data_IF_101959844801
#
_entry.id   IF_101959844801
#
_cell.length_a   1.000
_cell.length_b   1.000
_cell.length_c   1.000
_cell.angle_alpha   90.00
_cell.angle_beta   90.00
_cell.angle_gamma   90.00
#
_symmetry.space_group_name_H-M   'P 1'
#
loop_
_entity.id
_entity.type
_entity.pdbx_description
1 polymer ?
#
# COMPACT_ATOMS: atom_id res chain seq x y z
N UNK A 1 81.51 -11.99 29.85
CA UNK A 1 80.74 -12.26 28.27
C UNK A 1 79.55 -12.35 29.13
N UNK A 2 78.45 -11.89 28.56
CA UNK A 2 77.23 -11.91 29.28
C UNK A 2 76.02 -11.33 28.19
N UNK A 3 76.60 -11.08 26.96
CA UNK A 3 75.61 -10.38 26.49
C UNK A 3 74.64 -10.79 24.74
N UNK A 4 74.61 -12.00 25.33
CA UNK A 4 73.99 -13.08 24.29
C UNK A 4 72.66 -13.44 24.73
N UNK A 5 72.00 -13.37 25.66
CA UNK A 5 70.99 -14.25 26.54
C UNK A 5 69.82 -13.54 26.18
N UNK A 6 69.66 -12.20 26.34
CA UNK A 6 68.74 -11.44 26.80
C UNK A 6 68.52 -10.77 25.51
N UNK A 7 68.88 -11.80 23.97
CA UNK A 7 68.01 -10.84 22.87
C UNK A 7 67.08 -12.08 22.53
N UNK A 8 67.46 -13.16 22.77
CA UNK A 8 66.24 -14.67 22.66
C UNK A 8 65.14 -14.35 23.28
N UNK A 9 65.29 -14.10 24.87
CA UNK A 9 64.47 -13.85 25.36
C UNK A 9 63.38 -12.52 25.57
N UNK A 10 64.20 -11.10 24.68
CA UNK A 10 63.49 -10.08 24.15
C UNK A 10 62.51 -10.18 23.22
N UNK A 11 62.82 -10.91 22.17
CA UNK A 11 62.07 -11.45 20.99
C UNK A 11 61.03 -12.73 21.34
N UNK A 12 61.12 -13.47 22.47
CA UNK A 12 60.17 -14.25 22.54
C UNK A 12 59.29 -13.33 23.36
N UNK A 13 59.09 -12.22 24.10
CA UNK A 13 58.71 -11.33 25.19
C UNK A 13 57.73 -10.28 23.76
N UNK A 14 58.38 -9.64 22.99
CA UNK A 14 57.96 -9.25 21.87
C UNK A 14 56.58 -10.01 21.22
N UNK A 15 57.21 -11.38 20.77
CA UNK A 15 56.24 -11.75 20.44
C UNK A 15 55.07 -12.68 20.95
N UNK A 16 55.26 -12.55 22.49
CA UNK A 16 54.24 -12.71 23.57
C UNK A 16 53.29 -11.73 23.48
N UNK A 17 53.69 -10.51 23.78
CA UNK A 17 52.80 -9.37 23.62
C UNK A 17 52.39 -8.86 22.40
N UNK A 18 52.95 -9.43 21.47
CA UNK A 18 52.19 -8.75 19.85
C UNK A 18 50.71 -10.07 19.96
N UNK A 19 51.48 -11.35 20.53
CA UNK A 19 49.74 -11.61 20.17
C UNK A 19 48.86 -12.01 21.18
N UNK A 20 49.21 -11.17 22.51
CA UNK A 20 48.27 -10.99 23.52
C UNK A 20 47.53 -9.86 23.39
N UNK A 21 47.87 -8.65 22.00
CA UNK A 21 47.52 -7.13 21.92
C UNK A 21 46.63 -7.66 20.74
N UNK A 22 46.83 -8.70 19.46
CA UNK A 22 46.24 -9.25 18.39
C UNK A 22 44.78 -9.94 19.21
N UNK A 23 44.95 -10.86 19.98
CA UNK A 23 43.81 -11.63 21.15
C UNK A 23 42.39 -10.65 21.81
N UNK A 24 43.24 -9.03 22.17
CA UNK A 24 42.75 -8.19 22.80
C UNK A 24 41.58 -7.39 21.87
N UNK A 25 42.32 -7.30 20.78
CA UNK A 25 41.92 -6.25 19.84
C UNK A 25 40.43 -7.32 19.12
N UNK A 26 40.58 -8.43 18.96
CA UNK A 26 40.00 -9.57 18.15
C UNK A 26 38.94 -9.71 19.15
N UNK A 27 38.93 -9.59 20.81
CA UNK A 27 38.26 -9.75 21.62
C UNK A 27 37.74 -8.83 21.33
N UNK A 28 37.60 -7.05 21.51
CA UNK A 28 36.91 -5.79 21.56
C UNK A 28 36.17 -5.70 20.15
N UNK A 29 36.83 -6.42 18.95
CA UNK A 29 35.91 -6.60 17.57
C UNK A 29 35.11 -7.26 17.67
N UNK A 30 34.84 -8.33 18.68
CA UNK A 30 33.71 -9.30 18.78
C UNK A 30 32.88 -8.61 19.47
N UNK A 31 32.88 -8.16 20.82
CA UNK A 31 32.32 -7.53 21.57
C UNK A 31 31.62 -6.25 21.11
N UNK A 32 32.10 -5.84 20.30
CA UNK A 32 31.75 -4.87 19.50
C UNK A 32 30.48 -4.72 18.62
N UNK A 33 30.75 -5.76 18.09
CA UNK A 33 29.71 -6.41 16.83
C UNK A 33 28.72 -7.17 17.37
N UNK A 34 28.80 -7.94 18.45
CA UNK A 34 28.36 -8.97 19.63
C UNK A 34 27.32 -7.55 20.01
N UNK A 35 27.91 -6.82 20.33
CA UNK A 35 26.49 -4.88 20.65
C UNK A 35 25.96 -4.85 19.78
N UNK A 36 26.77 -5.12 18.48
CA UNK A 36 25.71 -3.81 17.34
C UNK A 36 24.91 -4.91 16.85
N UNK A 37 24.65 -6.08 17.09
CA UNK A 37 23.97 -7.10 17.15
C UNK A 37 22.93 -7.51 17.70
N UNK A 38 23.31 -6.93 19.29
CA UNK A 38 22.09 -7.29 20.35
C UNK A 38 21.41 -5.99 20.27
N UNK A 39 22.08 -4.87 19.30
CA UNK A 39 21.14 -3.58 19.48
C UNK A 39 20.00 -4.25 18.42
N UNK A 40 20.57 -4.70 17.32
CA UNK A 40 20.03 -5.00 16.03
C UNK A 40 18.74 -6.11 16.17
N UNK A 41 19.63 -7.12 17.41
CA UNK A 41 18.28 -8.52 18.04
C UNK A 41 17.19 -7.52 18.50
N UNK A 42 16.10 -7.33 17.41
CA UNK A 42 15.01 -7.56 17.60
C UNK A 42 13.99 -7.49 18.37
N UNK A 43 13.72 -6.85 19.50
CA UNK A 43 12.83 -7.26 20.25
C UNK A 43 11.52 -7.59 19.66
N UNK A 44 11.20 -9.06 19.56
CA UNK A 44 10.63 -10.17 18.83
C UNK A 44 9.11 -9.37 19.48
N UNK A 45 8.77 -8.25 19.07
CA UNK A 45 7.25 -7.39 20.15
C UNK A 45 6.69 -7.97 18.85
N UNK A 46 5.38 -8.50 19.64
CA UNK A 46 4.33 -9.28 19.11
C UNK A 46 3.71 -7.54 17.86
N UNK A 47 3.85 -8.03 16.62
CA UNK A 47 3.12 -6.82 15.97
C UNK A 47 1.68 -7.13 15.79
N UNK A 48 0.74 -5.72 16.26
CA UNK A 48 -0.57 -6.27 15.83
C UNK A 48 -0.88 -6.07 14.52
N UNK A 49 -1.52 -7.06 14.07
CA UNK A 49 -2.27 -7.53 12.64
C UNK A 49 -3.79 -7.03 12.85
N UNK A 50 -3.80 -6.59 14.00
CA UNK A 50 -5.50 -7.11 14.25
C UNK A 50 -6.35 -5.90 13.36
N UNK A 51 -7.54 -5.50 12.73
CA UNK A 51 -8.19 -4.79 11.96
C UNK A 51 -7.21 -4.56 10.92
N UNK A 52 -6.56 -5.48 10.37
CA UNK A 52 -5.10 -5.13 9.10
C UNK A 52 -5.93 -5.16 7.70
N UNK A 53 -7.46 -5.31 7.41
CA UNK A 53 -7.99 -5.94 6.48
C UNK A 53 -8.39 -4.67 5.36
N UNK A 54 -8.40 -4.75 4.16
CA UNK A 54 -8.57 -4.10 3.53
C UNK A 54 -9.86 -3.88 3.44
N UNK A 55 -10.67 -2.23 3.38
CA UNK A 55 -11.48 -2.35 3.28
C UNK A 55 -12.02 -1.60 1.94
N UNK A 56 -13.30 -1.98 1.52
CA UNK A 56 -13.77 -1.21 0.45
C UNK A 56 -13.97 -0.01 0.18
N UNK A 57 -13.80 0.60 -0.71
CA UNK A 57 -13.72 2.27 -0.57
C UNK A 57 -15.11 2.55 -1.30
N UNK A 58 -16.32 2.68 -0.54
CA UNK A 58 -17.50 3.48 -1.17
C UNK A 58 -17.12 4.46 -2.02
N UNK A 59 -17.75 4.32 -3.05
CA UNK A 59 -17.63 5.08 -4.70
C UNK A 59 -18.03 6.61 -3.99
N UNK A 60 -19.26 6.55 -3.50
CA UNK A 60 -20.08 7.76 -2.90
C UNK A 60 -18.87 8.66 -2.02
N UNK A 61 -18.08 8.23 -1.63
CA UNK A 61 -16.91 8.69 -0.68
C UNK A 61 -15.72 8.96 -1.61
N UNK A 62 -15.33 8.45 -2.28
CA UNK A 62 -14.48 9.04 -3.72
C UNK A 62 -15.07 9.67 -4.41
N UNK A 63 -16.13 9.75 -4.97
CA UNK A 63 -16.75 10.72 -5.86
C UNK A 63 -16.19 12.37 -4.84
N UNK A 64 -16.17 12.07 -3.84
CA UNK A 64 -16.50 13.55 -3.23
C UNK A 64 -14.80 14.07 -3.21
N UNK A 65 -14.87 15.44 -3.11
CA UNK A 65 -13.73 16.43 -2.86
C UNK A 65 -13.06 15.83 -1.22
N UNK A 66 -11.88 15.66 -1.66
CA UNK A 66 -10.98 15.12 -0.31
C UNK A 66 -10.45 15.88 0.69
N UNK A 67 -10.45 17.09 0.49
CA UNK A 67 -10.51 18.25 0.89
C UNK A 67 -12.02 18.59 1.75
N UNK A 68 -12.81 18.46 0.93
CA UNK A 68 -14.43 18.84 2.07
C UNK A 68 -14.57 17.89 2.67
N UNK A 69 -13.92 16.49 3.11
CA UNK A 69 -14.46 15.38 3.33
C UNK A 69 -12.93 15.53 4.52
N UNK A 70 -12.39 16.18 4.58
CA UNK A 70 -10.62 16.04 5.38
C UNK A 70 -11.10 16.11 6.47
N UNK A 71 -10.95 15.31 8.04
CA UNK A 71 -10.87 15.03 9.07
C UNK A 71 -12.48 14.89 9.84
N UNK A 72 -12.89 14.86 8.37
CA UNK A 72 -14.50 14.19 9.07
C UNK A 72 -14.09 13.01 9.20
N UNK A 73 -15.35 12.29 10.35
CA UNK A 73 -15.24 11.26 11.22
C UNK A 73 -16.51 11.04 11.72
N UNK A 74 -17.42 9.88 10.98
CA UNK A 74 -18.93 9.68 11.02
C UNK A 74 -18.91 7.80 11.94
N UNK A 75 -19.40 7.78 12.97
CA UNK A 75 -19.27 6.86 13.56
C UNK A 75 -18.15 6.17 13.99
N UNK A 76 -16.86 6.94 14.45
CA UNK A 76 -15.69 6.74 14.44
C UNK A 76 -14.77 6.37 13.68
N UNK A 77 -15.35 6.86 12.14
CA UNK A 77 -14.71 6.31 11.04
C UNK A 77 -14.42 7.11 10.26
N UNK A 78 -13.28 7.68 9.60
CA UNK A 78 -12.97 8.55 8.21
C UNK A 78 -14.16 8.80 7.58
N UNK A 79 -14.57 9.79 6.56
CA UNK A 79 -15.76 9.32 6.05
C UNK A 79 -15.24 9.48 4.69
N UNK A 80 -13.60 10.05 4.35
CA UNK A 80 -12.97 9.48 3.13
C UNK A 80 -11.47 8.85 3.61
N UNK A 81 -11.70 7.67 2.31
CA UNK A 81 -10.91 6.71 2.52
C UNK A 81 -9.07 7.13 2.68
N UNK A 82 -8.95 8.17 2.17
CA UNK A 82 -7.81 9.44 2.28
C UNK A 82 -7.41 10.02 3.12
N UNK A 83 -6.24 10.13 3.65
CA UNK A 83 -5.99 11.41 4.31
C UNK A 83 -4.81 12.16 4.07
N UNK A 84 -3.86 13.05 4.67
CA UNK A 84 -2.58 13.75 3.81
C UNK A 84 -1.48 13.06 4.17
N UNK A 85 -0.48 12.85 3.47
CA UNK A 85 0.44 12.01 3.79
C UNK A 85 1.38 12.44 4.73
N UNK A 86 1.73 14.19 4.98
CA UNK A 86 1.77 14.99 6.17
C UNK A 86 2.09 14.57 7.40
N UNK A 87 0.06 13.73 7.50
CA UNK A 87 -0.16 13.37 9.27
C UNK A 87 0.06 12.01 9.20
N UNK A 88 1.31 11.14 8.62
CA UNK A 88 1.56 9.59 8.40
C UNK A 88 2.46 10.15 9.23
N UNK A 89 2.50 8.84 10.24
CA UNK A 89 3.31 8.89 11.82
C UNK A 89 3.48 7.59 12.20
N UNK A 90 4.71 7.11 12.27
CA UNK A 90 5.03 5.57 12.92
C UNK A 90 4.74 5.96 14.69
N UNK A 91 4.37 5.28 15.22
CA UNK A 91 3.95 5.10 16.60
C UNK A 91 5.25 5.77 17.05
N UNK A 92 5.72 6.85 18.23
CA UNK A 92 6.80 7.24 18.95
C UNK A 92 7.58 7.97 17.71
N UNK A 93 7.21 8.53 16.70
CA UNK A 93 8.18 9.40 15.76
C UNK A 93 7.13 10.23 15.29
N UNK A 94 7.74 11.33 15.01
CA UNK A 94 7.39 12.92 14.48
C UNK A 94 6.70 12.20 12.42
N UNK A 95 5.94 12.95 12.02
CA UNK A 95 5.43 13.00 10.80
C UNK A 95 6.75 13.62 9.83
N UNK A 96 7.20 12.78 8.80
CA UNK A 96 7.76 13.61 7.77
C UNK A 96 7.02 15.03 7.16
N UNK A 97 8.13 15.56 6.48
CA UNK A 97 7.87 16.62 5.86
C UNK A 97 7.35 16.73 4.44
N UNK A 98 6.39 16.23 4.29
CA UNK A 98 5.50 15.37 2.90
C UNK A 98 5.28 17.15 2.11
N UNK A 99 4.32 16.65 0.82
CA UNK A 99 4.07 18.31 0.35
C UNK A 99 2.43 18.27 0.48
N UNK A 100 2.01 18.81 0.64
CA UNK A 100 0.36 18.98 1.05
C UNK A 100 -0.13 18.26 -0.07
N UNK A 101 -0.14 18.10 -1.10
CA UNK A 101 -0.88 17.55 -2.49
C UNK A 101 -1.12 15.42 -2.25
N UNK A 102 -0.15 15.25 -1.26
CA UNK A 102 0.20 13.97 -1.52
C UNK A 102 -0.68 13.36 -0.02
N UNK A 103 -1.56 12.32 -0.76
CA UNK A 103 -2.52 11.57 0.24
C UNK A 103 -2.18 9.71 -0.19
N UNK A 104 -2.60 8.77 1.33
CA UNK A 104 -2.39 8.19 2.02
C UNK A 104 -3.69 7.52 2.10
N UNK A 105 -4.04 6.69 1.82
CA UNK A 105 -5.22 6.10 2.03
C UNK A 105 -5.28 4.73 3.31
N UNK A 106 -6.01 4.85 4.08
CA UNK A 106 -5.92 4.20 5.60
C UNK A 106 -6.19 3.09 5.80
N UNK A 107 -6.24 2.59 4.50
CA UNK A 107 -5.88 0.76 4.24
C UNK A 107 -4.07 0.36 4.36
N UNK A 108 -3.54 1.89 3.76
CA UNK A 108 -2.17 0.81 4.05
C UNK A 108 -1.51 1.40 5.32
N UNK A 109 -2.05 2.66 6.13
CA UNK A 109 -1.83 2.50 7.15
C UNK A 109 -3.11 3.60 7.88
N UNK A 110 -3.82 2.96 8.85
CA UNK A 110 -4.43 3.57 9.76
C UNK A 110 -3.91 4.53 10.93
N UNK A 111 -4.07 5.68 11.36
CA UNK A 111 -3.34 6.39 12.23
C UNK A 111 -4.15 6.30 13.57
N UNK A 112 -5.14 5.67 13.80
CA UNK A 112 -6.16 4.75 14.63
C UNK A 112 -5.81 3.66 15.09
N UNK A 113 -4.82 2.66 14.71
CA UNK A 113 -4.09 1.91 14.81
C UNK A 113 -3.54 2.05 16.28
N UNK A 114 -3.70 1.12 17.01
CA UNK A 114 -2.77 0.80 18.42
C UNK A 114 -1.46 -0.10 18.41
N UNK A 115 -0.64 -0.16 18.80
CA UNK A 115 0.68 -0.46 18.86
C UNK A 115 1.29 -0.49 18.27
N UNK A 116 2.90 -1.14 18.25
CA UNK A 116 3.93 -1.33 17.07
C UNK A 116 3.23 -2.05 15.77
N UNK A 117 3.35 -1.75 14.71
CA UNK A 117 3.45 -1.48 13.09
C UNK A 117 4.34 -1.80 12.39
N UNK A 118 4.35 -2.89 11.49
CA UNK A 118 5.06 -2.57 10.38
C UNK A 118 4.43 -2.09 9.64
N UNK A 119 4.98 -0.82 8.41
CA UNK A 119 4.41 -0.26 7.03
C UNK A 119 4.31 -1.80 6.26
N UNK A 120 3.73 -2.49 5.15
CA UNK A 120 3.59 -3.17 4.17
C UNK A 120 4.49 -2.27 2.83
N UNK A 121 5.56 -3.38 2.64
CA UNK A 121 6.25 -2.86 1.22
C UNK A 121 5.07 -2.79 0.05
N UNK A 122 4.53 -1.78 0.06
CA UNK A 122 3.63 -1.75 -1.59
C UNK A 122 3.65 -0.46 -1.76
N UNK A 123 4.36 -0.07 -2.67
CA UNK A 123 4.33 0.96 -3.87
C UNK A 123 3.10 1.02 -4.61
N UNK A 124 2.07 1.79 -4.32
CA UNK A 124 1.02 1.70 -5.22
C UNK A 124 0.53 3.00 -5.67
N UNK A 125 1.37 3.58 -6.50
CA UNK A 125 1.38 5.13 -7.37
C UNK A 125 0.17 5.29 -7.97
N UNK A 126 -0.73 5.64 -7.61
CA UNK A 126 -1.71 5.88 -8.32
C UNK A 126 -2.03 7.66 -8.88
N UNK A 127 -1.12 8.14 -10.48
CA UNK A 127 -1.65 9.01 -10.80
C UNK A 127 -2.94 9.64 -11.25
N UNK A 128 -3.60 10.47 -10.17
CA UNK A 128 -4.67 10.88 -10.68
C UNK A 128 -4.60 11.97 -11.38
N UNK A 129 -5.31 11.92 -12.25
CA UNK A 129 -5.25 12.97 -13.77
C UNK A 129 -6.42 13.69 -13.28
N UNK A 130 -7.15 14.42 -13.14
CA UNK A 130 -8.48 14.70 -13.00
C UNK A 130 -8.65 14.92 -14.56
N UNK A 131 -9.50 14.96 -15.61
CA UNK A 131 -9.74 15.60 -16.87
C UNK A 131 -9.54 17.07 -16.66
N UNK A 132 -9.20 17.76 -17.08
CA UNK A 132 -8.71 20.04 -16.43
C UNK A 132 -10.25 20.37 -17.22
N UNK A 133 -11.14 19.93 -18.29
CA UNK A 133 -12.00 20.08 -18.98
C UNK A 133 -13.62 19.17 -18.06
N UNK A 134 -14.70 19.40 -17.74
CA UNK A 134 -15.42 18.99 -17.34
C UNK A 134 -16.35 18.11 -18.51
N UNK A 135 -16.09 18.54 -19.77
CA UNK A 135 -16.44 18.19 -21.00
C UNK A 135 -16.06 16.86 -21.16
N UNK A 136 -15.01 16.19 -20.86
CA UNK A 136 -14.30 14.92 -20.75
C UNK A 136 -14.69 13.47 -20.32
N UNK A 137 -15.39 13.95 -19.28
CA UNK A 137 -16.00 12.86 -18.25
C UNK A 137 -17.46 12.70 -18.56
N UNK A 138 -18.20 12.85 -19.44
CA UNK A 138 -19.79 12.68 -19.77
C UNK A 138 -20.04 11.84 -20.43
N UNK A 139 -20.46 11.11 -20.77
CA UNK A 139 -21.68 10.07 -21.57
C UNK A 139 -21.59 10.80 -22.70
N UNK A 140 -20.96 10.30 -23.83
CA UNK A 140 -20.96 10.43 -25.43
C UNK A 140 -21.95 10.53 -25.54
N UNK A 141 -22.73 11.32 -26.85
CA UNK A 141 -23.63 11.30 -27.64
C UNK A 141 -23.63 9.71 -28.38
N UNK A 142 -24.57 9.38 -28.81
CA UNK A 142 -24.68 8.10 -29.98
C UNK A 142 -23.88 8.36 -30.80
N UNK A 143 -23.93 10.09 -31.72
CA UNK A 143 -23.03 10.69 -32.60
C UNK A 143 -21.63 10.48 -32.67
N UNK A 144 -21.44 10.54 -31.25
CA UNK A 144 -20.24 11.38 -30.96
C UNK A 144 -19.26 9.91 -30.50
N UNK A 145 -20.02 8.75 -30.01
CA UNK A 145 -19.16 7.81 -29.52
C UNK A 145 -19.15 6.39 -30.83
N UNK A 146 -20.04 6.66 -31.85
CA UNK A 146 -19.82 6.34 -33.20
C UNK A 146 -18.64 7.33 -33.92
N UNK A 147 -18.75 8.40 -33.98
CA UNK A 147 -17.42 9.41 -34.37
C UNK A 147 -15.67 8.72 -33.97
N UNK A 148 -16.48 8.64 -32.42
CA UNK A 148 -14.79 8.44 -31.89
C UNK A 148 -14.46 6.76 -32.00
N UNK A 149 -15.38 5.81 -31.63
CA UNK A 149 -15.08 4.43 -31.51
C UNK A 149 -15.30 3.35 -32.96
N UNK A 150 -15.97 4.19 -34.32
CA UNK A 150 -16.33 3.76 -35.15
C UNK A 150 -17.28 2.94 -34.75
N UNK A 151 -17.89 1.98 -36.14
CA UNK A 151 -18.98 0.81 -35.61
C UNK A 151 -17.76 -0.09 -34.99
N UNK A 152 -19.49 -1.05 -33.97
CA UNK A 152 -18.48 -1.94 -33.91
C UNK A 152 -18.03 -3.02 -34.80
N UNK A 153 -16.88 -4.17 -34.98
CA UNK A 153 -16.83 -5.11 -35.89
C UNK A 153 -17.68 -6.34 -34.95
N UNK A 154 -18.14 -6.92 -36.37
CA UNK A 154 -19.46 -8.41 -35.96
C UNK A 154 -18.55 -9.01 -35.45
N UNK A 155 -17.73 -9.46 -34.99
CA UNK A 155 -16.71 -10.19 -33.61
C UNK A 155 -17.20 -9.41 -32.39
N UNK A 156 -17.18 -8.51 -32.22
CA UNK A 156 -16.96 -7.98 -31.22
C UNK A 156 -18.22 -7.12 -30.63
N UNK A 157 -19.21 -6.98 -31.49
CA UNK A 157 -20.95 -7.32 -31.65
C UNK A 157 -21.57 -8.64 -30.89
N UNK A 158 -20.93 -9.62 -31.10
CA UNK A 158 -20.99 -10.81 -31.08
C UNK A 158 -21.11 -11.25 -29.58
N UNK A 159 -19.47 -10.14 -29.01
CA UNK A 159 -18.79 -10.59 -27.41
C UNK A 159 -19.88 -10.28 -26.86
N UNK A 160 -20.15 -8.41 -26.88
CA UNK A 160 -21.13 -7.55 -26.33
C UNK A 160 -22.41 -8.29 -26.41
N UNK A 161 -23.16 -9.12 -27.57
CA UNK A 161 -24.47 -9.57 -28.20
C UNK A 161 -24.60 -10.63 -26.52
N UNK A 162 -23.83 -11.56 -26.28
CA UNK A 162 -23.35 -12.22 -25.13
C UNK A 162 -22.99 -12.08 -24.38
N UNK A 163 -22.32 -11.00 -23.74
CA UNK A 163 -22.17 -10.55 -22.21
C UNK A 163 -23.93 -9.94 -21.87
N UNK A 164 -24.21 -9.10 -22.78
CA UNK A 164 -26.15 -8.66 -22.57
C UNK A 164 -26.74 -9.98 -21.96
N UNK A 165 -26.53 -11.11 -23.22
CA UNK A 165 -27.40 -12.24 -22.64
C UNK A 165 -26.98 -12.42 -21.51
N UNK A 166 -26.00 -12.96 -21.03
CA UNK A 166 -25.72 -13.23 -19.91
C UNK A 166 -26.34 -12.32 -18.83
N UNK A 167 -26.26 -11.26 -18.82
CA UNK A 167 -27.11 -10.16 -17.59
C UNK A 167 -27.92 -9.99 -17.90
N UNK A 168 -28.70 -9.66 -18.78
CA UNK A 168 -30.30 -9.99 -18.82
C UNK A 168 -31.62 -11.05 -18.24
N UNK A 169 -30.86 -11.80 -17.15
CA UNK A 169 -31.38 -13.04 -16.90
C UNK A 169 -32.98 -12.77 -16.54
N UNK A 170 -33.37 -11.75 -15.94
CA UNK A 170 -34.72 -11.33 -14.92
C UNK A 170 -35.49 -10.26 -16.59
N UNK A 171 -34.69 -9.92 -17.22
CA UNK A 171 -35.65 -9.54 -18.17
C UNK A 171 -36.02 -10.58 -19.50
N UNK A 172 -35.16 -11.75 -19.45
CA UNK A 172 -35.13 -12.57 -20.82
C UNK A 172 -36.73 -13.07 -20.27
N UNK A 173 -36.60 -13.77 -18.99
CA UNK A 173 -37.67 -13.76 -18.46
C UNK A 173 -39.39 -13.44 -18.33
N UNK A 174 -39.23 -12.22 -18.62
CA UNK A 174 -40.51 -11.00 -18.07
C UNK A 174 -40.75 -10.50 -20.00
N UNK A 175 -40.41 -10.83 -20.30
CA UNK A 175 -40.16 -10.09 -21.91
C UNK A 175 -40.45 -10.88 -23.21
N UNK A 176 -39.92 -12.13 -23.05
CA UNK A 176 -39.15 -13.26 -23.85
C UNK A 176 -38.28 -12.70 -24.96
N UNK A 177 -37.70 -11.63 -24.80
CA UNK A 177 -36.73 -10.73 -25.73
C UNK A 177 -35.38 -10.66 -24.76
N UNK A 178 -34.09 -10.43 -25.35
CA UNK A 178 -33.00 -9.92 -24.62
C UNK A 178 -33.31 -8.26 -24.63
N UNK A 179 -33.90 -8.51 -22.94
CA UNK A 179 -33.70 -6.81 -22.62
C UNK A 179 -33.58 -6.66 -21.01
N UNK A 180 -32.65 -6.31 -20.70
CA UNK A 180 -32.10 -5.88 -19.42
C UNK A 180 -33.10 -4.86 -18.82
N UNK A 181 -33.58 -5.98 -17.47
CA UNK A 181 -34.62 -4.83 -16.44
C UNK A 181 -33.56 -4.05 -15.64
N UNK A 182 -34.34 -3.71 -14.43
CA UNK A 182 -33.47 -2.76 -13.56
C UNK A 182 -33.05 -3.55 -12.43
N UNK A 183 -33.16 -5.10 -12.43
CA UNK A 183 -33.22 -5.89 -11.51
C UNK A 183 -31.62 -6.09 -11.88
N UNK A 184 -31.79 -6.87 -13.56
CA UNK A 184 -30.42 -7.30 -14.17
C UNK A 184 -29.30 -6.36 -13.78
N UNK A 185 -29.26 -5.36 -13.78
CA UNK A 185 -28.56 -4.03 -13.66
C UNK A 185 -28.10 -3.98 -12.59
N UNK A 186 -28.69 -3.87 -11.28
CA UNK A 186 -29.00 -4.65 -10.36
C UNK A 186 -27.58 -5.40 -9.42
N UNK A 187 -28.00 -6.53 -10.00
CA UNK A 187 -27.50 -7.43 -10.01
C UNK A 187 -26.43 -7.67 -10.28
N UNK A 188 -25.98 -7.24 -11.76
CA UNK A 188 -25.04 -7.23 -12.72
C UNK A 188 -23.56 -6.11 -11.63
N UNK A 189 -24.05 -4.99 -10.91
CA UNK A 189 -23.12 -4.14 -10.02
C UNK A 189 -23.08 -4.83 -8.70
N UNK A 190 -24.20 -5.60 -8.15
CA UNK A 190 -23.78 -6.41 -7.14
C UNK A 190 -22.71 -7.43 -6.74
N UNK A 191 -22.67 -7.90 -8.11
CA UNK A 191 -21.61 -9.20 -8.50
C UNK A 191 -20.70 -8.61 -8.76
N UNK A 192 -20.35 -7.26 -8.97
CA UNK A 192 -18.55 -6.55 -9.22
C UNK A 192 -18.78 -5.58 -8.30
N UNK A 193 -19.31 -5.44 -7.22
CA UNK A 193 -18.82 -4.82 -5.73
C UNK A 193 -18.86 -5.03 -4.76
N UNK A 194 -19.39 -6.49 -4.90
CA UNK A 194 -19.68 -7.15 -3.34
C UNK A 194 -20.14 -5.97 -1.95
N UNK A 195 -21.02 -5.40 -2.80
CA UNK A 195 -22.61 -5.11 -1.93
C UNK A 195 -23.37 -5.66 -1.38
N UNK A 196 -23.35 -6.16 -0.86
CA UNK A 196 -24.49 -6.88 -0.17
C UNK A 196 -25.36 -6.06 0.27
#
# INVERSE_FOLDING_TARGET
QFALLEGNASNRLETQQEREQEQEQEKEIKAKRDQEIELEKFVDREYSRQEERQRSWPFTALAQDIEALHGKEEAGRRVHPFYRLRDFKLRLHEPLAFPEELYLSSNYFNPKWTGLRRVKNVVMLLEYAPSTAKDTLRLLSQEESLAKYGSLGAEKESELRKAYELLGFHGMAESGAASMNRADVVNAFRVVTDLV
#
